data_IF_412948571833
#
_entry.id   IF_412948571833
#
_cell.length_a   1.000
_cell.length_b   1.000
_cell.length_c   1.000
_cell.angle_alpha   90.00
_cell.angle_beta   90.00
_cell.angle_gamma   90.00
#
_symmetry.space_group_name_H-M   'P 1'
#
loop_
_entity.id
_entity.type
_entity.pdbx_description
1 polymer ?
#
# COMPACT_ATOMS: atom_id res chain seq x y z
N UNK A 1 12.39 -19.43 -3.27
CA UNK A 1 11.60 -18.49 -3.23
C UNK A 1 11.33 -18.08 -1.58
N UNK A 2 11.77 -16.53 -1.47
CA UNK A 2 11.48 -16.19 0.21
C UNK A 2 11.01 -14.89 -0.18
N UNK A 3 10.01 -15.07 -0.12
CA UNK A 3 9.21 -13.71 0.34
C UNK A 3 7.52 -13.96 0.81
N UNK A 4 7.31 -14.90 1.55
CA UNK A 4 5.69 -15.33 1.99
C UNK A 4 4.90 -14.58 3.26
N UNK A 5 5.91 -12.89 2.65
CA UNK A 5 4.97 -11.96 3.44
C UNK A 5 3.84 -12.01 2.65
N UNK A 6 2.74 -11.56 3.21
CA UNK A 6 1.25 -11.23 2.91
C UNK A 6 0.87 -9.36 2.89
N UNK A 7 1.27 -9.08 1.34
CA UNK A 7 0.92 -7.67 0.99
C UNK A 7 -0.73 -7.68 0.78
N UNK A 8 -1.31 -8.31 0.73
CA UNK A 8 -2.82 -7.96 1.04
C UNK A 8 -2.97 -7.47 2.52
N UNK A 9 -3.81 -6.05 2.05
CA UNK A 9 -4.84 -5.35 3.28
C UNK A 9 -6.00 -4.59 2.73
N UNK A 10 -6.47 -3.80 3.26
CA UNK A 10 -8.07 -3.42 3.29
C UNK A 10 -7.73 -1.93 4.13
N UNK A 11 -8.15 -0.90 3.96
CA UNK A 11 -8.77 0.44 4.60
C UNK A 11 -10.22 1.31 4.00
N UNK A 12 -10.95 1.63 4.80
CA UNK A 12 -12.13 2.47 4.68
C UNK A 12 -11.57 3.73 4.26
N UNK A 13 -12.62 4.83 3.57
CA UNK A 13 -12.32 6.28 3.61
C UNK A 13 -12.51 6.58 5.12
N UNK A 14 -13.40 6.28 5.66
CA UNK A 14 -13.44 6.41 6.82
C UNK A 14 -12.02 6.46 7.68
N UNK A 15 -11.65 5.43 8.14
CA UNK A 15 -10.52 4.87 8.65
C UNK A 15 -8.99 5.89 8.11
N UNK A 16 -8.92 5.95 6.93
CA UNK A 16 -8.02 6.74 6.30
C UNK A 16 -8.17 8.33 6.94
N UNK A 17 -9.23 9.08 6.97
CA UNK A 17 -9.83 10.29 7.27
C UNK A 17 -9.60 10.27 9.03
N UNK A 18 -9.66 9.08 9.78
CA UNK A 18 -9.27 9.31 11.20
C UNK A 18 -7.75 9.35 11.52
N UNK A 19 -7.16 7.58 10.98
CA UNK A 19 -5.67 7.38 10.77
C UNK A 19 -4.54 8.15 10.13
N UNK A 20 -5.48 9.03 9.29
CA UNK A 20 -4.31 9.58 8.16
C UNK A 20 -5.09 10.92 7.63
N UNK A 21 -5.36 12.18 9.08
CA UNK A 21 -6.02 13.16 8.34
C UNK A 21 -5.65 14.39 7.41
N UNK A 22 -4.20 14.07 7.25
CA UNK A 22 -3.90 14.73 5.88
C UNK A 22 -3.72 14.68 4.39
N UNK A 23 -4.36 13.41 4.33
CA UNK A 23 -4.98 12.43 3.21
C UNK A 23 -6.47 12.45 2.89
N UNK A 24 -6.69 13.22 1.31
CA UNK A 24 -7.73 12.89 1.04
C UNK A 24 -8.10 11.72 -0.09
N UNK A 25 -8.82 10.41 0.84
CA UNK A 25 -8.85 9.17 -0.45
C UNK A 25 -9.45 9.35 -1.18
N UNK A 26 -10.42 10.46 -1.23
CA UNK A 26 -10.95 10.58 -2.89
C UNK A 26 -9.82 11.26 -4.07
N UNK A 27 -8.63 11.81 -3.69
CA UNK A 27 -8.33 12.45 -4.74
C UNK A 27 -6.81 12.36 -4.17
N UNK A 28 -5.90 11.29 -4.56
CA UNK A 28 -4.58 10.67 -3.64
C UNK A 28 -3.56 11.07 -4.84
N UNK A 29 -2.15 11.84 -4.12
CA UNK A 29 -1.36 11.90 -4.99
C UNK A 29 -0.55 11.05 -4.71
N UNK A 30 0.53 11.19 -5.46
CA UNK A 30 1.51 9.54 -5.74
C UNK A 30 2.15 9.67 -4.48
N UNK A 31 2.29 10.51 -3.45
CA UNK A 31 3.06 10.63 -2.29
C UNK A 31 1.78 9.71 -1.47
N UNK A 32 0.88 10.35 -1.22
CA UNK A 32 -0.50 10.03 -0.12
C UNK A 32 -0.77 8.51 -0.72
N UNK A 33 -0.55 7.63 -1.83
CA UNK A 33 -0.45 6.44 -2.43
C UNK A 33 0.57 5.80 -1.53
N UNK A 34 1.96 6.03 -1.60
CA UNK A 34 3.17 5.29 -0.92
C UNK A 34 2.30 5.60 0.70
N UNK A 35 2.40 6.35 1.05
CA UNK A 35 1.95 6.70 2.92
C UNK A 35 0.61 5.77 3.18
N UNK A 36 0.05 5.42 2.68
CA UNK A 36 -1.02 4.85 2.45
C UNK A 36 -0.79 3.18 2.51
N UNK A 37 -0.02 2.72 1.36
CA UNK A 37 0.40 1.72 1.47
C UNK A 37 1.06 1.07 2.42
N UNK A 38 2.40 2.12 3.07
CA UNK A 38 3.30 2.08 3.92
C UNK A 38 2.87 2.09 5.35
N UNK A 39 1.20 2.76 5.79
CA UNK A 39 0.42 2.81 6.85
C UNK A 39 0.09 1.02 7.27
N UNK A 40 -0.92 0.45 5.86
CA UNK A 40 -1.26 -0.62 5.87
C UNK A 40 -0.25 -1.95 6.44
N UNK A 41 1.19 -1.35 5.10
CA UNK A 41 2.14 -2.34 5.76
C UNK A 41 2.63 -2.85 7.47
N UNK A 42 3.28 -1.31 7.75
CA UNK A 42 3.48 -1.17 8.90
C UNK A 42 2.57 -1.97 9.77
N UNK A 43 1.24 -1.94 10.13
CA UNK A 43 0.15 -3.05 10.68
C UNK A 43 0.34 -4.44 10.82
N UNK A 44 0.96 -4.72 9.67
CA UNK A 44 1.25 -6.48 9.75
C UNK A 44 2.36 -7.10 10.40
N UNK A 45 2.48 -8.01 11.26
CA UNK A 45 3.24 -8.85 11.94
C UNK A 45 4.29 -9.03 10.79
N UNK A 46 5.48 -8.72 11.46
CA UNK A 46 6.82 -9.00 10.73
C UNK A 46 7.16 -8.02 9.44
N UNK A 47 6.25 -7.27 9.09
CA UNK A 47 6.89 -6.29 8.14
C UNK A 47 8.12 -5.27 8.90
N UNK A 48 9.05 -5.37 7.69
CA UNK A 48 10.40 -4.30 7.90
C UNK A 48 10.52 -3.80 6.90
N UNK A 49 10.10 -2.50 6.60
CA UNK A 49 10.36 -1.28 5.50
C UNK A 49 12.04 -1.27 5.24
N UNK A 50 12.52 -1.66 4.42
CA UNK A 50 13.65 -2.19 3.87
C UNK A 50 13.92 -0.95 2.51
N UNK A 51 13.09 -0.31 2.35
CA UNK A 51 13.07 0.40 0.99
C UNK A 51 11.74 1.19 0.74
N UNK A 52 11.45 1.72 -0.32
CA UNK A 52 9.97 2.42 -0.86
C UNK A 52 10.34 3.74 -2.02
N UNK A 53 9.49 3.67 -3.02
CA UNK A 53 9.68 5.07 -3.93
C UNK A 53 8.07 4.86 -4.66
N UNK A 54 7.69 6.55 -4.44
CA UNK A 54 6.44 6.89 -5.00
C UNK A 54 6.59 6.11 -6.48
N UNK A 55 5.02 5.88 -7.25
CA UNK A 55 5.13 5.57 -8.55
C UNK A 55 4.60 6.28 -9.24
N UNK A 56 2.85 5.88 -9.21
CA UNK A 56 1.62 7.11 -9.73
C UNK A 56 0.81 6.74 -8.35
N UNK A 57 -0.48 7.49 -8.96
CA UNK A 57 -2.12 7.65 -8.33
C UNK A 57 -2.56 6.62 -8.22
N UNK A 58 -1.80 5.37 -8.52
CA UNK A 58 -2.30 3.91 -7.60
C UNK A 58 -1.55 3.16 -7.02
N UNK A 59 -0.20 3.36 -7.31
CA UNK A 59 1.07 2.45 -6.93
C UNK A 59 2.13 2.70 -6.58
N UNK A 60 2.74 2.26 -5.73
CA UNK A 60 3.95 2.36 -4.91
C UNK A 60 4.49 1.26 -4.35
N UNK A 61 6.57 1.00 -4.66
CA UNK A 61 7.19 -0.01 -4.43
C UNK A 61 7.49 0.61 -3.02
N UNK A 62 7.48 -1.08 -2.68
CA UNK A 62 7.90 -1.51 -0.86
C UNK A 62 8.35 -2.72 -1.17
N UNK A 63 9.60 -2.86 -0.76
CA UNK A 63 10.32 -3.55 -0.56
C UNK A 63 10.94 -4.55 -1.81
N UNK A 64 10.90 -3.84 -2.73
CA UNK A 64 10.64 -4.41 -4.37
C UNK A 64 9.44 -4.99 -4.87
N UNK A 65 8.50 -4.99 -4.21
CA UNK A 65 7.09 -5.30 -4.62
C UNK A 65 6.75 -4.25 -5.32
N UNK A 66 5.70 -3.95 -6.57
CA UNK A 66 4.51 -3.20 -6.85
C UNK A 66 3.50 -3.28 -6.01
N UNK A 67 2.87 -2.46 -5.64
CA UNK A 67 1.77 -2.20 -4.49
C UNK A 67 0.63 -1.72 -5.38
N UNK A 68 -0.47 -2.00 -5.58
CA UNK A 68 -1.45 -0.98 -5.98
C UNK A 68 -2.41 -0.99 -4.68
N UNK A 69 -3.27 0.40 -4.70
CA UNK A 69 -4.41 0.58 -3.85
C UNK A 69 -5.46 0.20 -5.16
N UNK A 70 -6.69 -0.58 -4.73
CA UNK A 70 -7.83 -0.67 -5.60
C UNK A 70 -8.68 0.25 -5.16
N UNK A 71 -9.64 1.25 -5.72
CA UNK A 71 -11.17 1.44 -5.25
C UNK A 71 -12.10 0.58 -4.99
N UNK A 72 -12.89 0.12 -3.65
CA UNK A 72 -13.66 -1.11 -3.15
C UNK A 72 -14.82 -0.18 -2.47
N UNK A 73 -15.99 -0.97 -2.62
CA UNK A 73 -17.10 -1.20 -2.08
C UNK A 73 -17.27 -2.36 -1.38
N UNK A 74 -17.15 -2.27 0.33
CA UNK A 74 -17.58 -3.46 0.54
C UNK A 74 -18.99 -3.94 0.64
N UNK A 75 -19.21 -5.31 1.65
CA UNK A 75 -20.85 -5.51 1.64
C UNK A 75 -21.59 -4.66 2.31
N UNK A 76 -20.99 -4.12 3.17
CA UNK A 76 -22.19 -2.33 3.65
C UNK A 76 -22.28 -1.38 2.52
N UNK A 77 -21.63 -1.37 1.26
CA UNK A 77 -22.08 -0.01 0.44
C UNK A 77 -20.55 0.64 1.29
N UNK A 78 -19.26 0.64 1.96
CA UNK A 78 -18.37 1.31 2.25
C UNK A 78 -17.77 1.77 1.29
N UNK A 79 -17.46 2.68 1.35
CA UNK A 79 -16.27 2.90 0.33
C UNK A 79 -14.83 2.75 0.78
N UNK A 80 -13.82 2.26 0.26
CA UNK A 80 -12.55 2.01 0.57
C UNK A 80 -11.46 2.34 -0.23
N UNK A 81 -10.27 1.12 0.38
CA UNK A 81 -9.29 0.56 -0.84
C UNK A 81 -8.74 -0.96 -0.34
N UNK A 82 -8.44 -1.63 -1.63
CA UNK A 82 -8.01 -2.76 -1.27
C UNK A 82 -6.83 -3.41 -1.72
N UNK A 83 -5.40 -3.57 -1.20
CA UNK A 83 -4.07 -3.86 -1.58
C UNK A 83 -3.95 -4.95 -2.55
N UNK A 84 -3.37 -4.87 -3.85
CA UNK A 84 -3.02 -5.54 -4.50
C UNK A 84 -1.72 -5.66 -5.03
N UNK A 85 -0.64 -7.24 -4.93
CA UNK A 85 0.44 -7.20 -5.29
C UNK A 85 0.35 -7.02 -6.78
N UNK A 86 0.92 -6.57 -7.57
CA UNK A 86 0.51 -6.22 -9.33
C UNK A 86 2.11 -6.63 -9.78
N UNK A 87 3.48 -6.85 -9.37
CA UNK A 87 4.48 -7.22 -9.55
C UNK A 87 5.57 -7.22 -8.69
N UNK A 88 6.70 -7.55 -8.82
CA UNK A 88 8.18 -7.45 -8.17
C UNK A 88 9.35 -7.27 -9.23
N UNK A 89 10.02 -6.46 -8.80
CA UNK A 89 11.91 -6.52 -9.29
C UNK A 89 12.31 -7.17 -8.46
N UNK A 90 13.27 -8.11 -8.94
CA UNK A 90 14.33 -8.74 -8.99
C UNK A 90 15.86 -7.32 -8.40
N UNK A 91 15.90 -6.93 -9.19
CA UNK A 91 17.28 -5.79 -8.91
C UNK A 91 16.76 -4.98 -7.76
N UNK A 92 15.80 -4.38 -7.64
CA UNK A 92 14.85 -3.52 -6.51
C UNK A 92 15.04 -4.37 -5.29
N UNK A 93 14.62 -5.54 -5.29
CA UNK A 93 15.18 -6.81 -3.80
C UNK A 93 16.15 -7.09 -3.86
N UNK A 94 17.41 -6.95 -4.88
CA UNK A 94 18.43 -7.39 -4.41
C UNK A 94 19.30 -6.27 -3.49
N UNK A 95 18.87 -4.86 -4.14
CA UNK A 95 19.59 -3.62 -3.22
C UNK A 95 19.44 -3.60 -1.84
N UNK A 96 18.72 -4.44 -1.14
CA UNK A 96 17.42 -4.45 -0.04
C UNK A 96 18.60 -5.14 0.75
N UNK A 97 19.08 -6.49 0.35
CA UNK A 97 20.05 -6.88 0.99
C UNK A 97 21.19 -6.52 1.98
#
# INVERSE_FOLDING_TARGET
MKSDFDFSAHILFMDVREDLPSIDPENLSRKDVLQLLLYLMNQKEGFLDRGHEENNEQTAWINGFLLKLIPNIDANGMQGYVVQCVGSSMDKIALLE
#
